data_IF_660610704371
#
_entry.id   IF_660610704371
#
_cell.length_a   1.000
_cell.length_b   1.000
_cell.length_c   1.000
_cell.angle_alpha   90.00
_cell.angle_beta   90.00
_cell.angle_gamma   90.00
#
_symmetry.space_group_name_H-M   'P 1'
#
loop_
_entity.id
_entity.type
_entity.pdbx_description
1 polymer ?
#
# COMPACT_ATOMS: atom_id res chain seq x y z
N UNK A 1 16.65 29.29 32.13
CA UNK A 1 15.64 28.13 31.68
C UNK A 1 14.95 28.51 30.02
N UNK A 2 15.37 27.51 29.51
CA UNK A 2 14.44 27.67 28.15
C UNK A 2 13.20 26.54 28.14
N UNK A 3 11.78 27.04 28.22
CA UNK A 3 10.82 25.99 27.99
C UNK A 3 11.32 24.82 26.54
N UNK A 4 11.50 24.00 26.99
CA UNK A 4 11.52 22.61 26.21
C UNK A 4 10.09 22.81 25.56
N UNK A 5 9.70 23.89 24.50
CA UNK A 5 8.34 23.20 23.82
C UNK A 5 8.39 21.96 23.06
N UNK A 6 7.29 21.28 23.94
CA UNK A 6 6.97 20.12 23.47
C UNK A 6 6.34 20.27 22.65
N UNK A 7 7.14 19.37 21.32
CA UNK A 7 6.86 19.62 20.08
C UNK A 7 5.48 18.65 19.96
N UNK A 8 4.50 19.53 19.88
CA UNK A 8 2.64 18.62 20.08
C UNK A 8 2.92 17.96 19.16
N UNK A 9 1.79 16.58 19.85
CA UNK A 9 1.89 15.02 18.80
C UNK A 9 1.69 15.33 17.44
N UNK A 10 0.67 16.50 16.81
CA UNK A 10 0.61 16.98 15.45
C UNK A 10 1.73 17.61 14.76
N UNK A 11 2.68 18.24 15.54
CA UNK A 11 3.95 18.31 14.62
C UNK A 11 4.82 16.79 13.69
N UNK A 12 5.19 16.15 15.24
CA UNK A 12 5.45 14.44 14.66
C UNK A 12 4.91 13.95 13.74
N UNK A 13 3.21 13.92 13.38
CA UNK A 13 2.63 13.10 12.78
C UNK A 13 3.19 13.74 11.42
N UNK A 14 3.20 15.42 11.12
CA UNK A 14 3.26 16.12 10.26
C UNK A 14 4.65 15.22 8.89
N UNK A 15 5.50 15.21 9.46
CA UNK A 15 7.05 14.60 9.14
C UNK A 15 6.65 13.32 8.49
N UNK A 16 5.40 12.04 8.72
CA UNK A 16 5.33 11.04 8.57
C UNK A 16 4.75 10.90 7.09
N UNK A 17 4.36 12.01 6.69
CA UNK A 17 3.46 11.78 5.49
C UNK A 17 4.23 10.86 3.93
N UNK A 18 5.77 11.30 4.01
CA UNK A 18 6.45 10.57 3.08
C UNK A 18 6.50 9.11 3.32
N UNK A 19 5.80 8.15 4.26
CA UNK A 19 6.42 6.71 4.69
C UNK A 19 5.51 6.16 3.75
N UNK A 20 3.89 6.71 3.40
CA UNK A 20 2.48 6.13 2.98
C UNK A 20 1.97 7.22 2.15
N UNK A 21 2.56 8.27 1.72
CA UNK A 21 2.20 9.21 0.06
C UNK A 21 3.28 9.22 -1.01
N UNK A 22 3.47 8.08 -2.08
CA UNK A 22 4.18 7.77 -2.54
C UNK A 22 3.77 8.70 -4.03
N UNK A 23 2.55 9.94 -3.99
CA UNK A 23 2.14 10.81 -4.40
C UNK A 23 2.46 12.14 -4.49
N UNK A 24 3.06 13.14 -5.09
CA UNK A 24 3.02 14.79 -5.00
C UNK A 24 2.03 15.32 -4.28
N UNK A 25 2.29 15.79 -3.21
CA UNK A 25 0.95 16.86 -2.49
C UNK A 25 0.42 18.01 -3.13
N UNK A 26 0.24 17.71 -4.24
CA UNK A 26 -0.67 19.17 -5.36
C UNK A 26 -1.92 18.95 -5.58
N UNK A 27 -2.48 19.96 -5.93
CA UNK A 27 -3.99 19.67 -5.61
C UNK A 27 -4.74 18.90 -6.47
N UNK A 28 -3.88 18.18 -7.92
CA UNK A 28 -4.34 17.43 -8.68
C UNK A 28 -4.18 15.85 -8.37
N UNK A 29 -3.79 15.76 -7.43
CA UNK A 29 -3.96 14.64 -6.25
C UNK A 29 -4.76 14.80 -5.16
N UNK A 30 -5.51 15.93 -4.49
CA UNK A 30 -6.05 15.89 -3.41
C UNK A 30 -7.39 14.76 -3.73
N UNK A 31 -7.81 14.26 -4.84
CA UNK A 31 -8.60 13.17 -4.62
C UNK A 31 -8.15 12.16 -4.59
N UNK A 32 -6.91 11.51 -4.59
CA UNK A 32 -6.17 10.37 -3.95
C UNK A 32 -5.91 10.34 -2.75
N UNK A 33 -5.80 11.33 -1.89
CA UNK A 33 -6.45 11.72 -0.69
C UNK A 33 -6.86 11.68 0.38
N UNK A 34 -7.57 10.57 1.61
CA UNK A 34 -8.20 11.11 2.57
C UNK A 34 -7.63 12.23 3.76
N UNK A 35 -8.82 13.60 4.00
CA UNK A 35 -8.16 14.09 5.44
C UNK A 35 -8.65 13.47 6.39
N UNK A 36 -7.47 13.31 7.17
CA UNK A 36 -8.12 12.86 8.78
C UNK A 36 -7.16 13.80 9.33
N UNK A 37 -8.07 14.32 10.50
CA UNK A 37 -7.43 15.49 11.66
C UNK A 37 -6.91 16.68 11.06
N UNK A 38 -6.91 16.82 9.78
CA UNK A 38 -6.03 17.63 8.67
C UNK A 38 -4.33 17.16 8.19
N UNK A 39 -4.56 15.72 8.35
CA UNK A 39 -3.36 15.36 7.69
C UNK A 39 -3.57 14.56 6.20
N UNK A 40 -3.45 14.57 5.41
CA UNK A 40 -3.53 13.69 4.30
C UNK A 40 -2.58 12.66 3.80
N UNK A 41 -3.86 11.23 3.94
CA UNK A 41 -3.19 10.19 3.76
C UNK A 41 -3.47 9.69 2.11
N UNK A 42 -2.54 9.08 1.78
CA UNK A 42 -2.87 8.10 0.36
C UNK A 42 -4.17 7.12 0.93
N UNK A 43 -5.51 7.12 -0.14
CA UNK A 43 -6.46 6.61 -0.05
C UNK A 43 -6.11 5.04 -0.32
N UNK A 44 -5.62 5.00 -1.29
CA UNK A 44 -5.46 3.53 -2.03
C UNK A 44 -4.75 2.48 -1.00
N UNK A 45 -3.51 3.36 -0.24
CA UNK A 45 -2.56 2.84 1.05
C UNK A 45 -3.58 2.19 1.84
N UNK A 46 -4.11 3.36 2.54
CA UNK A 46 -5.64 3.10 3.66
C UNK A 46 -6.30 1.85 3.87
N UNK A 47 -6.69 1.78 2.42
CA UNK A 47 -7.61 0.45 2.10
C UNK A 47 -6.76 -0.87 1.64
N UNK A 48 -5.78 -0.86 1.09
CA UNK A 48 -5.19 -1.56 1.16
C UNK A 48 -4.61 -2.17 2.82
N UNK A 49 -4.13 -1.83 3.24
CA UNK A 49 -3.15 -1.80 4.84
C UNK A 49 -4.70 -2.24 5.33
N UNK A 50 -6.01 -2.04 5.68
CA UNK A 50 -7.09 -2.24 5.96
C UNK A 50 -7.38 -3.83 5.84
N UNK A 51 -7.70 -3.85 4.55
CA UNK A 51 -7.46 -4.91 3.73
C UNK A 51 -6.51 -6.48 4.68
N UNK A 52 -5.33 -5.33 4.25
CA UNK A 52 -4.37 -6.67 4.68
C UNK A 52 -4.26 -6.88 6.22
N UNK A 53 -4.89 -6.22 7.10
CA UNK A 53 -4.79 -6.60 8.61
C UNK A 53 -5.93 -7.56 8.64
N UNK A 54 -7.26 -7.05 8.02
CA UNK A 54 -8.41 -8.08 7.63
C UNK A 54 -7.88 -9.27 7.20
N UNK A 55 -7.45 -9.54 6.35
CA UNK A 55 -6.72 -10.89 5.99
C UNK A 55 -5.65 -11.28 7.07
N UNK A 56 -5.12 -10.84 7.63
CA UNK A 56 -4.18 -11.09 8.94
C UNK A 56 -4.91 -12.01 10.12
N UNK A 57 -6.30 -11.27 10.27
CA UNK A 57 -7.19 -11.70 11.30
C UNK A 57 -7.87 -12.94 10.87
N UNK A 58 -8.38 -12.60 9.50
CA UNK A 58 -8.85 -13.80 9.12
C UNK A 58 -8.01 -15.28 9.25
N UNK A 59 -7.21 -15.11 8.73
CA UNK A 59 -6.20 -16.48 8.47
C UNK A 59 -6.25 -17.41 9.16
N UNK A 60 -5.77 -17.12 10.27
CA UNK A 60 -5.67 -18.25 11.76
C UNK A 60 -7.38 -18.44 11.32
N UNK A 61 -8.39 -17.94 11.68
CA UNK A 61 -9.53 -18.71 11.90
C UNK A 61 -10.01 -19.56 10.49
N UNK A 62 -9.75 -19.19 9.27
CA UNK A 62 -9.68 -20.33 8.12
C UNK A 62 -9.01 -21.56 8.25
N UNK A 63 -7.24 -21.34 8.91
CA UNK A 63 -6.83 -22.48 9.18
C UNK A 63 -7.11 -23.45 9.99
N UNK A 64 -7.46 -22.63 11.20
CA UNK A 64 -7.69 -23.51 12.72
C UNK A 64 -9.07 -24.12 12.66
N UNK A 65 -9.73 -23.39 12.49
CA UNK A 65 -11.63 -22.96 12.75
C UNK A 65 -12.44 -23.70 11.21
N UNK A 66 -12.23 -23.21 10.65
CA UNK A 66 -12.43 -23.41 9.55
C UNK A 66 -12.22 -24.66 8.28
N UNK A 67 -10.51 -25.12 8.90
CA UNK A 67 -9.75 -26.16 7.79
C UNK A 67 -9.82 -26.09 6.89
N UNK A 68 -9.73 -24.51 6.21
CA UNK A 68 -9.66 -24.69 4.59
C UNK A 68 -8.63 -25.19 4.10
N UNK A 69 -8.26 -25.78 2.64
CA UNK A 69 -7.32 -26.24 2.14
C UNK A 69 -6.70 -25.16 1.19
N UNK A 70 -5.24 -25.65 1.16
CA UNK A 70 -4.66 -24.74 0.15
C UNK A 70 -5.37 -24.29 -1.43
N UNK A 71 -6.16 -25.09 -1.86
CA UNK A 71 -7.35 -25.34 -2.84
C UNK A 71 -8.45 -23.89 -3.23
N UNK A 72 -9.36 -24.28 -1.54
CA UNK A 72 -9.85 -23.48 -1.19
C UNK A 72 -9.26 -21.64 -1.28
N UNK A 73 -8.23 -21.67 -0.55
CA UNK A 73 -7.18 -20.21 -0.24
C UNK A 73 -7.07 -19.54 -1.53
N UNK A 74 -6.51 -20.49 -2.79
CA UNK A 74 -6.34 -20.21 -3.73
C UNK A 74 -7.02 -19.83 -4.55
N UNK A 75 -8.54 -20.50 -4.60
CA UNK A 75 -9.20 -20.09 -5.45
C UNK A 75 -9.95 -18.74 -5.01
N UNK A 76 -10.28 -18.14 -3.72
CA UNK A 76 -10.40 -17.37 -2.90
C UNK A 76 -9.87 -16.28 -2.94
N UNK A 77 -8.69 -16.28 -3.34
CA UNK A 77 -7.20 -15.39 -3.44
C UNK A 77 -7.35 -15.00 -5.08
N UNK A 78 -8.53 -15.54 -5.88
CA UNK A 78 -8.28 -15.24 -7.29
C UNK A 78 -9.45 -14.74 -7.19
N UNK A 79 -10.45 -14.61 -6.51
CA UNK A 79 -11.70 -14.26 -6.91
C UNK A 79 -11.15 -13.02 -5.97
N UNK A 80 -11.17 -12.44 -5.32
CA UNK A 80 -10.19 -11.37 -4.61
C UNK A 80 -9.30 -10.57 -5.29
N UNK A 81 -8.66 -11.26 -6.18
CA UNK A 81 -7.86 -10.48 -6.98
C UNK A 81 -8.38 -10.00 -8.23
N UNK A 82 -9.62 -10.57 -9.01
CA UNK A 82 -10.37 -10.13 -9.87
C UNK A 82 -10.94 -8.69 -9.90
N UNK A 83 -11.09 -8.19 -9.35
CA UNK A 83 -11.58 -6.72 -8.64
C UNK A 83 -10.02 -5.78 -9.27
N UNK A 84 -9.22 -6.05 -8.78
CA UNK A 84 -7.92 -5.00 -9.20
C UNK A 84 -7.60 -4.86 -10.72
N UNK A 85 -7.54 -6.10 -11.87
CA UNK A 85 -7.94 -5.71 -12.94
C UNK A 85 -9.19 -4.95 -13.20
N UNK A 86 -10.20 -5.27 -12.87
CA UNK A 86 -11.44 -5.08 -12.82
C UNK A 86 -11.26 -3.53 -12.65
N UNK A 87 -11.45 -2.88 -11.66
CA UNK A 87 -10.53 -1.68 -11.30
C UNK A 87 -9.65 -0.65 -12.34
N UNK A 88 -8.74 -1.63 -12.28
CA UNK A 88 -7.63 -0.70 -13.52
C UNK A 88 -8.24 -0.24 -14.95
N UNK A 89 -8.96 -1.34 -15.45
CA UNK A 89 -9.41 -1.32 -17.19
C UNK A 89 -10.69 -0.46 -16.90
N UNK A 90 -12.13 -0.53 -16.57
CA UNK A 90 -13.44 -0.21 -16.29
C UNK A 90 -13.26 1.75 -15.94
N UNK A 91 -12.26 1.92 -15.27
CA UNK A 91 -12.31 3.23 -14.22
C UNK A 91 -13.43 3.29 -13.58
N UNK A 92 -13.93 2.63 -13.10
CA UNK A 92 -15.44 2.46 -12.01
C UNK A 92 -15.15 3.79 -11.34
N UNK A 93 -16.44 3.83 -10.52
CA UNK A 93 -16.90 4.95 -9.36
C UNK A 93 -15.99 5.05 -8.15
N UNK A 94 -15.31 5.94 -7.56
CA UNK A 94 -14.78 5.88 -6.14
C UNK A 94 -14.51 4.90 -5.55
N UNK A 95 -15.70 4.30 -5.02
CA UNK A 95 -16.24 3.26 -4.03
C UNK A 95 -15.28 2.05 -4.72
N UNK A 96 -15.51 2.28 -5.89
CA UNK A 96 -15.37 0.29 -6.09
C UNK A 96 -13.28 0.43 -6.63
N UNK A 97 -13.30 1.21 -6.61
CA UNK A 97 -12.16 1.50 -6.54
C UNK A 97 -11.26 1.29 -4.89
N UNK A 98 -11.84 1.60 -4.07
CA UNK A 98 -11.75 1.89 -2.60
C UNK A 98 -11.88 -0.06 -1.97
N UNK A 99 -12.74 -0.23 -2.37
CA UNK A 99 -13.34 -1.64 -2.31
C UNK A 99 -12.43 -2.81 -3.11
N UNK A 100 -12.08 -2.43 -3.84
CA UNK A 100 -10.95 -3.19 -4.92
C UNK A 100 -9.71 -3.42 -4.46
N UNK A 101 -9.02 -1.98 -3.27
CA UNK A 101 -7.87 -2.03 -2.58
C UNK A 101 -7.69 -2.58 -1.85
N UNK A 102 -9.00 -2.75 -1.21
CA UNK A 102 -9.36 -3.36 0.31
C UNK A 102 -9.26 -5.15 0.01
N UNK A 103 -9.79 -5.40 -0.93
CA UNK A 103 -9.60 -6.57 -1.47
C UNK A 103 -8.43 -7.50 -1.78
N UNK A 104 -7.36 -6.81 -2.67
CA UNK A 104 -6.38 -6.56 -2.88
C UNK A 104 -5.46 -7.03 -1.93
N UNK A 105 -5.90 -6.23 -0.66
CA UNK A 105 -5.08 -6.51 0.98
C UNK A 105 -5.32 -7.59 1.24
N UNK A 106 -6.63 -8.30 0.88
CA UNK A 106 -6.73 -9.60 1.66
C UNK A 106 -6.62 -10.55 0.51
N UNK A 107 -6.41 -10.98 -0.60
CA UNK A 107 -6.04 -11.45 -1.68
C UNK A 107 -4.78 -11.14 -1.22
N UNK A 108 -3.41 -10.63 -0.59
CA UNK A 108 -2.31 -10.62 -0.47
C UNK A 108 -2.10 -11.68 0.27
N UNK A 109 -2.37 -11.51 1.48
CA UNK A 109 -2.41 -12.39 2.38
C UNK A 109 -2.84 -14.05 2.52
N UNK A 110 -4.50 -13.73 1.35
CA UNK A 110 -4.27 -15.03 0.86
C UNK A 110 -3.49 -16.07 -0.18
N UNK A 111 -2.91 -14.99 -0.69
CA UNK A 111 -2.22 -15.57 -1.98
C UNK A 111 -0.44 -16.35 -0.71
N UNK A 112 -0.24 -15.70 -0.12
CA UNK A 112 1.14 -15.86 1.31
C UNK A 112 0.65 -17.19 1.43
N UNK A 113 -0.46 -17.27 1.83
CA UNK A 113 -1.21 -18.39 2.86
C UNK A 113 -1.37 -19.70 2.21
N UNK A 114 -1.50 -19.41 0.67
CA UNK A 114 -2.33 -20.34 -0.07
C UNK A 114 -0.77 -21.10 -0.45
N UNK A 115 0.47 -20.26 -0.97
CA UNK A 115 1.65 -20.99 -0.75
C UNK A 115 2.12 -21.40 0.39
N UNK A 116 1.89 -21.03 1.68
CA UNK A 116 2.57 -21.94 2.67
C UNK A 116 1.62 -23.16 3.03
N UNK A 117 0.83 -23.03 2.74
CA UNK A 117 -0.20 -24.39 2.99
C UNK A 117 -0.01 -25.41 1.41
N UNK A 118 0.45 -24.49 0.74
CA UNK A 118 1.24 -25.55 -0.43
C UNK A 118 2.23 -26.34 -0.40
N UNK A 119 3.42 -25.58 0.39
CA UNK A 119 4.68 -26.22 0.60
C UNK A 119 4.28 -27.28 1.56
N UNK A 120 3.61 -26.95 2.78
CA UNK A 120 3.61 -28.11 4.18
C UNK A 120 2.48 -29.50 2.97
N UNK A 121 1.57 -29.28 2.37
CA UNK A 121 1.04 -30.27 1.33
C UNK A 121 2.00 -31.54 0.94
N UNK A 122 2.75 -30.28 0.20
CA UNK A 122 3.76 -30.74 -0.52
C UNK A 122 4.75 -31.69 -0.20
N UNK A 123 5.24 -31.28 0.88
CA UNK A 123 6.08 -31.69 1.86
C UNK A 123 5.56 -33.48 2.42
N UNK A 124 4.23 -33.02 2.91
CA UNK A 124 3.38 -34.16 3.64
C UNK A 124 2.98 -35.15 2.83
N UNK A 125 2.74 -34.84 1.51
CA UNK A 125 2.07 -35.89 0.21
C UNK A 125 2.43 -36.05 -1.02
N UNK A 126 3.47 -35.46 -1.43
CA UNK A 126 4.37 -34.92 -2.42
C UNK A 126 3.02 -34.49 -3.70
N UNK A 127 2.28 -34.02 -3.02
CA UNK A 127 0.99 -33.09 -3.94
C UNK A 127 1.31 -32.60 -5.35
N UNK A 128 1.58 -32.91 -6.48
CA UNK A 128 2.05 -32.03 -7.66
C UNK A 128 1.16 -30.53 -7.84
N UNK A 129 0.17 -30.62 -7.33
CA UNK A 129 -0.66 -30.08 -7.48
C UNK A 129 -0.60 -28.39 -6.49
N UNK A 130 0.16 -29.00 -5.67
CA UNK A 130 0.45 -28.09 -4.79
C UNK A 130 1.95 -27.49 -4.98
N UNK A 131 2.69 -27.90 -5.80
CA UNK A 131 3.66 -27.68 -6.52
C UNK A 131 3.18 -26.19 -7.71
N UNK A 132 2.22 -26.70 -8.43
CA UNK A 132 1.26 -26.11 -9.81
C UNK A 132 0.77 -24.71 -8.86
N UNK A 133 0.11 -24.84 -7.92
CA UNK A 133 -0.40 -23.27 -6.86
C UNK A 133 0.94 -22.36 -6.77
N UNK A 134 1.84 -22.95 -6.18
CA UNK A 134 3.02 -22.38 -6.12
C UNK A 134 3.65 -21.45 -7.08
N UNK A 135 3.90 -22.17 -8.22
CA UNK A 135 4.41 -21.34 -9.35
C UNK A 135 3.57 -20.73 -10.15
N UNK A 136 2.25 -20.74 -10.38
CA UNK A 136 0.84 -20.11 -10.53
C UNK A 136 1.12 -18.84 -9.67
N UNK A 137 0.84 -19.01 -8.44
CA UNK A 137 0.83 -17.82 -7.39
C UNK A 137 1.86 -16.99 -7.47
N UNK A 138 2.94 -17.26 -7.08
CA UNK A 138 4.27 -16.90 -7.76
C UNK A 138 4.17 -15.92 -8.99
N UNK A 139 4.08 -16.64 -10.09
CA UNK A 139 4.38 -16.18 -11.31
C UNK A 139 2.84 -14.82 -11.61
N UNK A 140 2.11 -14.94 -11.09
CA UNK A 140 1.18 -14.27 -11.00
C UNK A 140 1.18 -13.08 -10.01
N UNK A 141 1.83 -13.05 -8.87
CA UNK A 141 2.47 -11.79 -7.92
C UNK A 141 3.25 -11.15 -9.04
N UNK A 142 4.28 -12.01 -9.66
CA UNK A 142 5.56 -10.93 -10.18
C UNK A 142 5.13 -10.23 -11.32
N UNK A 143 3.97 -10.87 -12.53
CA UNK A 143 3.68 -10.13 -13.23
C UNK A 143 2.56 -9.08 -13.45
N UNK A 144 1.52 -9.15 -11.92
CA UNK A 144 0.91 -8.19 -11.60
C UNK A 144 1.57 -7.09 -10.89
N UNK A 145 2.61 -7.64 -10.12
CA UNK A 145 3.56 -6.46 -9.65
C UNK A 145 4.44 -5.52 -11.04
N UNK A 146 4.92 -6.19 -11.98
CA UNK A 146 5.38 -5.57 -13.09
C UNK A 146 4.18 -4.86 -14.06
N UNK A 147 3.22 -5.46 -14.02
CA UNK A 147 2.20 -4.97 -15.04
C UNK A 147 1.52 -3.32 -14.39
N UNK A 148 1.04 -3.34 -12.94
CA UNK A 148 0.34 -2.70 -12.42
C UNK A 148 1.18 -0.94 -11.79
N UNK A 149 2.10 -1.73 -11.79
CA UNK A 149 3.26 -0.41 -11.31
C UNK A 149 3.58 -0.07 -12.66
N UNK A 150 3.95 -0.56 -13.74
CA UNK A 150 4.02 0.45 -15.05
C UNK A 150 2.26 0.91 -15.45
N UNK A 151 1.58 0.68 -15.43
CA UNK A 151 -0.08 0.95 -15.56
C UNK A 151 0.34 2.24 -14.82
N UNK A 152 0.06 2.00 -13.32
CA UNK A 152 -0.11 3.06 -12.32
C UNK A 152 0.92 4.67 -12.88
N UNK A 153 2.23 3.82 -13.09
CA UNK A 153 3.55 5.33 -13.44
C UNK A 153 2.88 5.55 -14.68
N UNK A 154 2.04 5.30 -15.50
CA UNK A 154 1.62 6.24 -16.87
C UNK A 154 0.65 6.83 -16.11
N UNK A 155 -0.08 6.62 -15.49
CA UNK A 155 -1.38 7.37 -15.18
C UNK A 155 -1.44 8.35 -14.19
N UNK A 156 -0.22 8.09 -13.53
CA UNK A 156 0.11 9.09 -12.43
C UNK A 156 0.61 10.17 -13.84
N UNK A 157 1.76 10.11 -14.28
CA UNK A 157 2.39 10.80 -15.35
C UNK A 157 1.62 11.37 -16.24
N UNK A 158 0.82 10.97 -16.49
CA UNK A 158 -0.38 11.77 -17.23
C UNK A 158 -1.32 13.13 -16.52
N UNK A 159 -1.92 12.50 -15.20
CA UNK A 159 -1.88 13.53 -14.26
C UNK A 159 -0.78 14.41 -14.28
N UNK A 160 -0.05 14.25 -14.02
CA UNK A 160 1.72 15.45 -14.14
C UNK A 160 1.72 16.28 -15.33
N UNK A 161 1.98 15.56 -16.12
CA UNK A 161 1.67 16.50 -17.82
C UNK A 161 0.76 17.56 -17.65
N UNK A 162 -0.08 17.24 -16.62
CA UNK A 162 -1.45 18.55 -16.88
C UNK A 162 -1.12 19.61 -16.04
N UNK A 163 -0.37 19.20 -15.14
CA UNK A 163 0.24 20.02 -14.18
C UNK A 163 0.77 21.67 -14.80
N UNK A 164 1.02 22.84 -14.60
CA UNK A 164 1.60 24.11 -14.58
C UNK A 164 3.22 24.07 -14.28
N UNK A 165 3.24 23.30 -13.32
CA UNK A 165 4.39 23.08 -13.23
C UNK A 165 5.60 21.84 -13.86
N UNK A 166 5.05 20.87 -14.38
CA UNK A 166 5.61 20.00 -15.05
C UNK A 166 6.80 19.85 -15.40
N UNK A 167 7.26 20.73 -16.12
CA UNK A 167 8.69 21.24 -16.95
C UNK A 167 9.50 21.41 -15.61
N UNK A 168 9.06 22.03 -14.84
CA UNK A 168 10.38 22.27 -13.41
C UNK A 168 10.73 21.07 -12.89
N UNK A 169 12.23 20.92 -12.34
CA UNK A 169 12.93 19.83 -12.15
C UNK A 169 12.09 19.34 -10.62
N UNK A 170 11.27 20.00 -10.02
CA UNK A 170 10.41 19.57 -8.67
C UNK A 170 9.92 20.88 -8.70
N UNK A 171 8.26 19.84 -8.68
CA UNK A 171 7.02 20.63 -8.40
C UNK A 171 6.70 21.57 -6.89
N UNK A 172 5.98 22.22 -6.51
CA UNK A 172 5.68 22.55 -5.14
C UNK A 172 5.28 21.50 -4.24
N UNK A 173 4.66 20.24 -5.05
CA UNK A 173 4.25 19.20 -4.18
C UNK A 173 4.96 17.91 -3.59
N UNK A 174 6.28 18.21 -4.08
CA UNK A 174 7.48 17.84 -3.60
C UNK A 174 8.75 18.59 -3.30
N UNK A 175 8.87 19.75 -3.51
CA UNK A 175 9.52 20.95 -3.15
C UNK A 175 8.97 20.94 -1.04
N UNK A 176 7.78 20.60 -0.85
CA UNK A 176 6.97 20.99 0.40
C UNK A 176 7.62 19.54 1.41
N UNK A 177 8.09 18.39 0.60
CA UNK A 177 8.30 17.33 1.14
C UNK A 177 10.08 17.39 1.80
N UNK A 178 11.00 17.60 1.12
CA UNK A 178 12.23 17.87 0.56
C UNK A 178 12.53 19.03 1.83
N UNK A 179 11.65 20.09 2.05
CA UNK A 179 11.98 20.74 2.85
C UNK A 179 11.65 20.41 3.93
N UNK A 180 10.51 20.39 4.39
CA UNK A 180 10.07 19.71 6.04
C UNK A 180 10.76 18.31 6.44
N UNK A 181 11.25 17.92 5.29
CA UNK A 181 11.87 16.72 5.84
C UNK A 181 13.38 17.00 6.55
N UNK A 182 14.15 18.02 5.45
CA UNK A 182 15.40 19.20 6.17
C UNK A 182 14.79 19.87 7.11
N UNK A 183 13.85 20.48 7.20
CA UNK A 183 13.47 21.53 8.62
C UNK A 183 13.55 20.18 9.65
N UNK A 184 13.01 18.97 9.68
CA UNK A 184 13.09 17.98 10.92
C UNK A 184 14.45 17.17 11.17
N UNK A 185 15.17 17.48 10.00
CA UNK A 185 16.62 16.95 10.25
C UNK A 185 17.78 17.65 10.98
N UNK A 186 17.42 19.04 10.89
CA UNK A 186 18.13 20.41 11.40
C UNK A 186 17.90 20.29 13.02
N UNK A 187 16.56 19.73 13.17
CA UNK A 187 15.62 20.09 14.13
C UNK A 187 16.57 19.07 15.12
N UNK A 188 16.62 17.83 15.03
CA UNK A 188 16.70 16.86 15.19
C UNK A 188 18.20 16.72 15.64
N UNK A 189 19.20 17.46 14.88
CA UNK A 189 20.64 17.51 15.07
C UNK A 189 20.82 18.72 16.10
N UNK A 190 19.98 19.76 15.80
CA UNK A 190 20.00 21.13 17.05
C UNK A 190 19.69 20.39 18.64
N UNK A 191 19.07 19.28 18.59
CA UNK A 191 18.64 18.95 19.86
C UNK A 191 20.17 17.68 20.51
N UNK A 192 20.49 17.73 19.55
CA UNK A 192 22.07 16.72 19.95
C UNK A 192 22.92 17.59 20.19
N UNK A 193 23.36 18.80 20.69
CA UNK A 193 24.49 19.68 20.86
C UNK A 193 24.29 20.39 22.05
N UNK A 194 22.76 20.22 22.62
CA UNK A 194 23.43 20.78 23.87
C UNK A 194 23.31 20.32 25.49
N UNK A 195 24.16 19.19 25.80
CA UNK A 195 24.34 18.49 26.72
C UNK A 195 26.01 18.86 26.47
N UNK A 196 26.40 19.64 26.98
CA UNK A 196 28.04 20.14 27.91
C UNK A 196 27.82 21.16 28.38
#
# INVERSE_FOLDING_TARGET
MKRKEKMSRQEKWMLSPYRLAHHPLCKNFDDHMYRIKGQKVCRGCVNLYCGFIAGLILAPIMVFVLKVTFWMVFVAMLVLFIFTPISAFLDPPRLIKDVSRFFLGIAMIAAGLSVILSIVTLAQAMNWWAFVVILVTIALYFSSRAYFTRFRNRKNEQVCRKCDQFYRPRCDGMVDAVDRAKAVESFNKGDAFSEQ
#
